data_IF_044500297781
#
_entry.id   IF_044500297781
#
_cell.length_a   1.000
_cell.length_b   1.000
_cell.length_c   1.000
_cell.angle_alpha   90.00
_cell.angle_beta   90.00
_cell.angle_gamma   90.00
#
_symmetry.space_group_name_H-M   'P 1'
#
loop_
_entity.id
_entity.type
_entity.pdbx_description
1 polymer ?
#
# COMPACT_ATOMS: atom_id res chain seq x y z
N UNK A 1 -18.65 -5.89 6.61
CA UNK A 1 -17.97 -6.33 7.03
C UNK A 1 -16.52 -5.68 6.83
N UNK A 2 -15.38 -6.79 7.46
CA UNK A 2 -13.97 -6.37 7.07
C UNK A 2 -13.13 -7.14 7.42
N UNK A 3 -12.05 -7.00 6.05
CA UNK A 3 -10.64 -7.94 6.36
C UNK A 3 -9.46 -7.61 6.87
N UNK A 4 -9.49 -8.13 8.03
CA UNK A 4 -8.20 -7.66 8.73
C UNK A 4 -6.65 -8.10 8.03
N UNK A 5 -6.20 -7.29 7.68
CA UNK A 5 -4.52 -7.75 7.01
C UNK A 5 -3.57 -7.37 7.65
N UNK A 6 -2.88 -8.04 8.35
CA UNK A 6 -1.07 -8.28 9.37
C UNK A 6 -0.56 -8.59 8.48
N UNK A 7 0.42 -6.59 8.17
CA UNK A 7 1.39 -6.59 7.13
C UNK A 7 2.52 -6.50 7.73
N UNK A 8 3.52 -7.94 8.05
CA UNK A 8 5.01 -7.68 8.62
C UNK A 8 6.02 -7.59 7.93
N UNK A 9 6.18 -7.49 6.79
CA UNK A 9 7.23 -6.97 5.91
C UNK A 9 6.57 -6.68 4.30
N UNK A 10 6.20 -5.64 4.03
CA UNK A 10 5.82 -4.86 3.08
C UNK A 10 6.73 -4.67 1.43
N UNK A 11 7.62 -4.99 2.13
CA UNK A 11 9.18 -4.52 0.72
C UNK A 11 8.87 -5.95 0.10
N UNK A 12 8.69 -7.36 0.70
CA UNK A 12 8.28 -8.65 0.20
C UNK A 12 6.58 -8.49 -0.28
N UNK A 13 6.17 -8.50 0.83
CA UNK A 13 4.67 -8.37 0.74
C UNK A 13 4.44 -7.16 0.19
N UNK A 14 3.61 -5.85 -0.52
CA UNK A 14 3.25 -4.64 -1.08
C UNK A 14 2.03 -4.62 -0.72
N UNK A 15 1.44 -3.72 0.05
CA UNK A 15 0.41 -2.99 0.56
C UNK A 15 -0.55 -3.95 -0.74
N UNK A 16 -0.05 -2.97 -2.04
CA UNK A 16 -1.15 -3.22 -3.41
C UNK A 16 -1.67 -4.31 -3.73
N UNK A 17 -0.27 -5.60 -3.36
CA UNK A 17 -0.87 -6.63 -4.03
C UNK A 17 -1.86 -7.34 -2.96
N UNK A 18 -1.82 -7.34 -1.74
CA UNK A 18 -2.71 -8.03 -0.46
C UNK A 18 -4.07 -7.05 -1.39
N UNK A 19 -3.93 -6.00 -1.41
CA UNK A 19 -5.84 -5.30 -1.37
C UNK A 19 -5.90 -5.54 -2.46
N UNK A 20 -5.54 -5.88 -4.24
CA UNK A 20 -5.89 -6.81 -5.02
C UNK A 20 -6.38 -8.11 -4.87
N UNK A 21 -5.31 -8.53 -4.22
CA UNK A 21 -5.90 -10.31 -3.93
C UNK A 21 -7.52 -9.93 -3.42
N UNK A 22 -7.40 -9.53 -2.12
CA UNK A 22 -8.69 -9.02 -1.63
C UNK A 22 -9.70 -8.97 -2.34
N UNK A 23 -9.84 -7.59 -3.54
CA UNK A 23 -10.94 -7.11 -4.06
C UNK A 23 -10.97 -8.38 -4.94
N UNK A 24 -10.36 -8.99 -5.60
CA UNK A 24 -10.29 -10.20 -6.75
C UNK A 24 -11.19 -11.19 -5.78
N UNK A 25 -10.65 -11.53 -4.82
CA UNK A 25 -11.75 -12.83 -4.02
C UNK A 25 -13.03 -12.37 -4.01
N UNK A 26 -13.08 -10.95 -3.24
CA UNK A 26 -14.38 -10.61 -2.88
C UNK A 26 -15.44 -10.65 -4.34
N UNK A 27 -14.96 -9.89 -4.82
CA UNK A 27 -15.61 -9.55 -6.69
C UNK A 27 -16.37 -11.10 -6.97
N UNK A 28 -15.43 -12.44 -6.50
CA UNK A 28 -15.68 -14.15 -7.00
C UNK A 28 -17.59 -13.62 -6.07
N UNK A 29 -17.84 -13.30 -5.15
CA UNK A 29 -18.88 -13.44 -4.24
C UNK A 29 -19.73 -11.93 -5.05
N UNK A 30 -19.54 -11.35 -5.24
CA UNK A 30 -20.42 -9.99 -5.98
C UNK A 30 -19.75 -9.15 -5.22
N UNK A 31 -19.01 -9.14 -4.09
CA UNK A 31 -19.04 -7.86 -2.97
C UNK A 31 -18.59 -7.16 -3.35
N UNK A 32 -18.36 -5.28 -3.11
CA UNK A 32 -17.94 -4.76 -3.05
C UNK A 32 -16.84 -4.44 -2.13
N UNK A 33 -15.49 -3.87 -2.95
CA UNK A 33 -14.96 -3.35 -1.77
C UNK A 33 -14.73 -2.01 -1.85
N UNK A 34 -15.12 -1.01 -1.07
CA UNK A 34 -15.86 -0.11 -0.99
C UNK A 34 -14.09 1.28 -0.53
N UNK A 35 -13.45 0.90 -0.11
CA UNK A 35 -11.52 1.32 0.66
C UNK A 35 -11.04 0.31 2.05
N UNK A 36 -10.55 1.39 1.93
CA UNK A 36 -9.32 0.36 3.12
C UNK A 36 -9.16 1.73 3.99
N UNK A 37 -8.44 0.78 5.59
CA UNK A 37 -7.80 2.00 6.10
C UNK A 37 -6.26 1.22 6.81
N UNK A 38 -5.34 2.59 7.09
CA UNK A 38 -4.55 1.90 7.61
C UNK A 38 -4.14 2.13 9.71
N UNK A 39 -4.42 0.97 9.74
CA UNK A 39 -3.75 1.13 11.42
C UNK A 39 -2.33 1.29 11.86
N UNK A 40 -2.39 2.43 12.55
CA UNK A 40 -0.57 3.02 13.36
C UNK A 40 0.03 3.32 12.27
N UNK A 41 1.46 3.73 12.80
CA UNK A 41 2.40 4.27 11.89
C UNK A 41 2.99 3.26 10.74
N UNK A 42 3.18 3.35 9.63
CA UNK A 42 3.62 2.84 8.34
C UNK A 42 4.71 3.15 7.74
N UNK A 43 6.23 2.80 7.82
CA UNK A 43 7.22 3.32 7.02
C UNK A 43 6.73 3.50 5.87
N UNK A 44 7.71 5.32 5.25
CA UNK A 44 7.20 5.58 4.09
C UNK A 44 7.77 5.37 2.52
N UNK A 45 8.74 4.01 3.01
CA UNK A 45 8.92 2.88 1.57
C UNK A 45 8.01 2.15 1.29
N UNK A 46 7.46 1.61 2.20
CA UNK A 46 5.99 0.96 2.02
C UNK A 46 5.41 1.47 1.07
N UNK A 47 4.73 2.63 1.61
CA UNK A 47 3.97 3.58 0.69
C UNK A 47 4.43 3.93 -0.70
N UNK A 48 5.55 4.15 -0.65
CA UNK A 48 5.80 4.54 -2.14
C UNK A 48 6.57 3.27 -2.97
N UNK A 49 6.44 2.17 -2.52
CA UNK A 49 6.42 0.71 -3.01
C UNK A 49 4.49 0.82 -4.03
N UNK A 50 3.77 1.27 -2.78
CA UNK A 50 2.40 1.23 -3.32
C UNK A 50 2.24 2.25 -4.25
N UNK A 51 2.37 3.38 -4.59
CA UNK A 51 2.33 4.54 -4.82
C UNK A 51 3.16 3.90 -6.55
N UNK A 52 4.33 3.63 -6.28
CA UNK A 52 4.86 3.20 -7.66
C UNK A 52 4.16 2.45 -8.33
N UNK A 53 3.68 1.11 -7.88
CA UNK A 53 2.75 0.12 -8.67
C UNK A 53 1.60 0.96 -9.19
N UNK A 54 0.91 1.49 -8.18
CA UNK A 54 -0.34 2.32 -9.35
C UNK A 54 -0.17 3.24 -10.07
N UNK A 55 0.83 4.45 -9.75
CA UNK A 55 1.07 5.44 -10.82
C UNK A 55 1.95 5.52 -11.69
N UNK A 56 3.09 4.54 -11.78
CA UNK A 56 4.28 3.74 -12.62
C UNK A 56 5.39 4.76 -11.98
N UNK A 57 5.33 5.51 -11.14
CA UNK A 57 6.05 6.60 -10.79
C UNK A 57 8.12 6.40 -11.62
N UNK A 58 8.37 6.68 -12.78
CA UNK A 58 9.34 5.91 -13.03
C UNK A 58 10.53 7.51 -12.75
N UNK A 59 11.59 6.64 -11.98
CA UNK A 59 12.86 8.04 -11.50
C UNK A 59 12.50 8.54 -10.47
N UNK A 60 11.30 8.14 -9.54
CA UNK A 60 10.87 8.98 -8.30
C UNK A 60 12.43 8.80 -7.41
N UNK A 61 12.92 9.58 -6.44
CA UNK A 61 13.78 9.60 -6.03
C UNK A 61 13.44 10.19 -4.31
N UNK A 62 13.97 9.52 -3.37
CA UNK A 62 13.69 10.06 -1.76
C UNK A 62 13.87 11.70 -2.05
N UNK A 63 14.84 12.31 -2.73
CA UNK A 63 15.16 13.53 -2.57
C UNK A 63 14.28 14.60 -2.86
N UNK A 64 13.34 13.79 -3.54
CA UNK A 64 12.12 14.49 -4.00
C UNK A 64 11.04 14.56 -3.06
N UNK A 65 10.89 13.59 -1.95
CA UNK A 65 9.59 13.92 -0.36
C UNK A 65 10.01 14.83 0.63
N UNK A 66 9.61 15.93 0.34
CA UNK A 66 9.30 16.72 1.67
C UNK A 66 9.93 15.95 2.88
N UNK A 67 9.12 14.96 3.64
CA UNK A 67 9.20 14.78 4.80
C UNK A 67 10.61 14.01 4.76
N UNK A 68 11.35 13.73 3.70
CA UNK A 68 12.96 12.41 4.18
C UNK A 68 13.78 13.67 4.50
N UNK A 69 13.59 14.80 4.11
CA UNK A 69 14.53 15.99 4.87
C UNK A 69 14.38 16.19 6.24
N UNK A 70 13.19 15.98 6.88
CA UNK A 70 13.09 16.40 8.14
C UNK A 70 13.49 15.19 8.98
N UNK A 71 13.71 14.00 8.42
CA UNK A 71 14.52 12.93 9.14
C UNK A 71 15.19 12.61 9.30
N UNK A 72 16.65 13.63 9.00
CA UNK A 72 17.70 13.71 9.41
C UNK A 72 18.30 14.26 11.25
#
# INVERSE_FOLDING_TARGET
VVVSMNMFDCGQTPLYRTYELVKLEAQKYGVPVTGSELVGPVKLEYLLNNLNHYLGLQGLRNEQILETHLME
#
